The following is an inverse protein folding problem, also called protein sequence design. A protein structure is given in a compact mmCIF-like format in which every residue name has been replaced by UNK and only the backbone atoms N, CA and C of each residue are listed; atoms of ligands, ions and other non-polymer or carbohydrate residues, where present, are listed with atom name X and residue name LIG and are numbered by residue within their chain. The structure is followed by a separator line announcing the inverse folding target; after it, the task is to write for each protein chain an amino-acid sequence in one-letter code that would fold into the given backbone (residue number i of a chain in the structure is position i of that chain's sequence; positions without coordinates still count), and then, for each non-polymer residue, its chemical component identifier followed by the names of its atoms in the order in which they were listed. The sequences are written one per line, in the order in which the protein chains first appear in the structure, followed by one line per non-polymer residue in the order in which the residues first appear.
data_IF_979387542326
#
_entry.id   IF_979387542326
#
_cell.length_a   1.000
_cell.length_b   1.000
_cell.length_c   1.000
_cell.angle_alpha   90.00
_cell.angle_beta   90.00
_cell.angle_gamma   90.00
#
_symmetry.space_group_name_H-M   'P 1'
#
loop_
_entity.id
_entity.type
_entity.pdbx_description
1 polymer ?
#
# COMPACT_ATOMS: atom_id res chain seq x y z
N UNK A 1 -0.14 9.94 -7.14
CA UNK A 1 0.64 8.77 -7.20
C UNK A 1 1.95 8.51 -7.87
N UNK A 2 2.33 7.09 -7.29
CA UNK A 2 3.83 7.16 -7.74
C UNK A 2 4.07 7.02 -9.37
N UNK A 3 5.33 7.57 -9.48
CA UNK A 3 5.55 7.14 -10.86
C UNK A 3 6.52 5.97 -10.94
N UNK A 4 6.34 5.07 -11.71
CA UNK A 4 7.57 4.08 -11.94
C UNK A 4 8.84 4.49 -12.13
N UNK A 5 9.16 5.21 -13.70
CA UNK A 5 9.78 5.28 -13.87
C UNK A 5 11.21 5.98 -12.91
N UNK A 6 10.29 7.23 -12.23
CA UNK A 6 10.96 7.94 -11.15
C UNK A 6 11.49 7.38 -10.05
N UNK A 7 11.06 6.19 -9.58
CA UNK A 7 11.44 5.13 -8.30
C UNK A 7 12.49 4.48 -9.10
N UNK A 8 12.35 4.16 -10.01
CA UNK A 8 13.45 3.05 -10.28
C UNK A 8 14.63 4.30 -11.06
N UNK A 9 14.72 5.50 -11.38
CA UNK A 9 15.57 6.45 -11.13
C UNK A 9 16.30 6.52 -9.64
N UNK A 10 15.34 6.78 -8.83
CA UNK A 10 15.78 7.30 -7.46
C UNK A 10 16.80 6.07 -6.93
N UNK A 11 15.73 4.79 -7.17
CA UNK A 11 16.58 3.62 -6.42
C UNK A 11 17.63 3.20 -6.92
N UNK A 12 18.35 3.44 -8.63
CA UNK A 12 19.16 3.43 -9.03
C UNK A 12 20.37 4.35 -8.68
N UNK A 13 20.29 5.53 -8.09
CA UNK A 13 21.22 6.50 -7.74
C UNK A 13 21.73 6.44 -6.45
N UNK A 14 20.58 5.55 -5.61
CA UNK A 14 20.49 6.06 -4.33
C UNK A 14 21.48 4.08 -3.87
N UNK A 15 22.42 3.97 -2.88
CA UNK A 15 22.70 3.26 -2.13
C UNK A 15 21.81 2.27 -1.29
N UNK A 16 22.33 1.27 -0.64
CA UNK A 16 21.53 -0.04 0.21
C UNK A 16 20.49 1.20 1.20
N UNK A 17 20.74 2.37 1.61
CA UNK A 17 20.02 3.05 2.70
C UNK A 17 18.88 3.65 2.17
N UNK A 18 18.64 3.79 0.59
CA UNK A 18 17.24 4.43 0.09
C UNK A 18 16.82 3.20 -0.52
N UNK A 19 15.64 3.47 0.48
CA UNK A 19 14.37 2.57 0.17
C UNK A 19 12.90 2.89 -0.36
N UNK A 20 11.64 2.05 -0.89
CA UNK A 20 10.37 2.48 -1.63
C UNK A 20 10.16 2.22 0.42
N UNK A 21 8.78 3.25 0.61
CA UNK A 21 7.65 3.14 1.00
C UNK A 21 6.56 3.07 0.10
N UNK A 22 5.63 1.70 0.13
CA UNK A 22 4.56 1.56 -0.40
C UNK A 22 2.73 1.95 0.08
N UNK A 23 2.70 3.14 -0.89
CA UNK A 23 1.11 3.46 0.03
C UNK A 23 0.57 2.49 -1.13
N UNK A 24 -0.36 1.96 -0.42
CA UNK A 24 -1.01 0.96 -1.58
C UNK A 24 -2.13 1.30 -2.29
N UNK A 25 -2.48 2.48 -1.67
CA UNK A 25 -4.10 3.37 -2.56
C UNK A 25 -3.23 4.26 -3.47
N UNK A 26 -1.97 4.99 -3.19
CA UNK A 26 -1.08 5.66 -4.08
C UNK A 26 -0.74 4.50 -5.04
N UNK A 27 -0.41 3.65 -4.64
CA UNK A 27 0.15 2.73 -5.41
C UNK A 27 -0.81 1.86 -6.82
N UNK A 28 -2.32 2.00 -5.97
CA UNK A 28 -3.18 1.77 -7.31
C UNK A 28 -3.58 2.91 -8.14
N UNK A 29 -3.77 4.28 -7.48
CA UNK A 29 -4.48 5.07 -8.53
C UNK A 29 -3.75 5.38 -9.55
N UNK A 30 -2.58 4.98 -9.90
CA UNK A 30 -1.70 4.77 -10.82
C UNK A 30 -2.27 4.04 -12.44
N UNK A 31 -3.23 2.88 -11.93
CA UNK A 31 -4.05 2.05 -12.70
C UNK A 31 -3.17 1.09 -12.51
N UNK A 32 -4.41 -0.17 -13.13
CA UNK A 32 -4.06 -1.05 -12.62
C UNK A 32 -2.97 -1.97 -14.04
N UNK A 33 -2.60 -1.79 -14.48
CA UNK A 33 -1.40 -1.82 -16.03
C UNK A 33 0.06 -1.85 -14.41
N UNK A 34 0.42 -0.74 -13.96
CA UNK A 34 0.97 -0.45 -13.34
C UNK A 34 1.32 0.05 -11.88
N UNK A 35 0.15 0.11 -11.34
CA UNK A 35 -0.35 0.07 -10.01
C UNK A 35 -0.83 -0.93 -9.69
N UNK A 36 0.14 -2.46 -9.13
CA UNK A 36 -0.17 -3.81 -8.55
C UNK A 36 0.59 -3.38 -7.34
N UNK A 37 0.23 -3.42 -5.92
CA UNK A 37 1.15 -3.01 -4.79
C UNK A 37 2.06 -4.78 -4.71
N UNK A 38 1.27 -5.39 -5.00
CA UNK A 38 1.98 -6.87 -4.65
C UNK A 38 2.76 -7.40 -6.11
N UNK A 39 3.12 -6.75 -7.25
CA UNK A 39 4.13 -7.00 -8.04
C UNK A 39 5.06 -5.63 -7.55
N UNK A 40 4.90 -4.98 -6.99
CA UNK A 40 5.47 -3.61 -6.57
C UNK A 40 6.55 -4.26 -5.20
N UNK A 41 6.06 -5.38 -4.35
CA UNK A 41 6.62 -5.80 -3.43
C UNK A 41 7.74 -6.59 -3.98
N UNK A 42 7.17 -7.71 -4.97
CA UNK A 42 8.00 -8.91 -5.95
C UNK A 42 9.72 -7.94 -6.41
N UNK A 43 9.06 -6.88 -6.90
CA UNK A 43 10.15 -5.96 -7.95
C UNK A 43 11.04 -5.48 -7.10
N UNK A 44 10.61 -5.32 -6.03
CA UNK A 44 11.85 -3.79 -5.31
C UNK A 44 11.85 -4.72 -4.04
N UNK A 45 11.59 -6.03 -4.27
CA UNK A 45 12.28 -7.35 -2.36
C UNK A 45 13.55 -6.58 -1.97
N UNK A 46 13.40 -6.34 -0.78
CA UNK A 46 14.91 -5.93 -0.36
C UNK A 46 15.16 -4.82 -0.30
N UNK A 47 14.42 -3.58 -0.69
CA UNK A 47 14.29 -2.24 -1.05
C UNK A 47 12.79 -1.80 -0.57
N UNK A 48 11.92 -2.44 0.15
CA UNK A 48 10.89 -1.82 0.65
C UNK A 48 11.05 -1.63 1.99
N UNK A 49 10.64 -0.67 2.74
CA UNK A 49 11.27 0.00 4.00
C UNK A 49 10.34 0.17 4.79
N UNK A 50 9.25 0.20 4.43
CA UNK A 50 8.20 0.70 4.60
C UNK A 50 6.35 0.40 3.92
N UNK A 51 5.43 0.49 4.54
CA UNK A 51 4.32 0.70 3.93
C UNK A 51 3.16 1.15 4.28
N UNK A 52 2.55 1.97 3.70
CA UNK A 52 1.15 2.41 4.16
C UNK A 52 -0.20 1.65 3.68
N UNK A 53 -1.08 1.10 4.19
CA UNK A 53 -1.90 0.57 4.46
C UNK A 53 -3.20 1.59 4.12
N UNK A 54 -3.41 1.59 3.25
CA UNK A 54 -4.93 2.63 2.93
C UNK A 54 -5.59 1.25 1.42
N UNK A 55 -6.53 2.00 1.51
CA UNK A 55 -7.21 1.50 0.54
C UNK A 55 -8.16 2.36 -0.10
N UNK A 56 -8.62 2.21 -1.57
CA UNK A 56 -9.64 2.98 -2.01
C UNK A 56 -10.77 2.20 -3.41
N UNK A 57 -11.88 2.69 -3.74
CA UNK A 57 -12.76 2.24 -3.94
C UNK A 57 -12.77 3.12 -5.53
N UNK A 58 -12.38 2.67 -6.83
CA UNK A 58 -12.33 3.67 -7.99
C UNK A 58 -13.32 3.62 -8.57
N UNK A 59 -13.87 4.58 -9.45
CA UNK A 59 -15.23 4.81 -9.77
C UNK A 59 -14.65 4.77 -11.48
N UNK A 60 -15.59 4.67 -12.26
CA UNK A 60 -15.83 4.67 -13.71
C UNK A 60 -15.25 5.81 -14.14
N UNK A 61 -15.64 7.05 -13.71
CA UNK A 61 -14.90 8.13 -14.52
C UNK A 61 -13.63 8.96 -13.42
N UNK A 62 -12.94 7.95 -13.02
CA UNK A 62 -11.37 7.84 -12.93
C UNK A 62 -11.29 8.45 -11.18
N UNK A 63 -12.69 8.85 -10.58
CA UNK A 63 -12.70 9.03 -9.32
C UNK A 63 -12.19 7.90 -8.22
N UNK A 64 -11.96 8.33 -6.74
CA UNK A 64 -11.75 7.47 -5.91
C UNK A 64 -12.26 7.35 -4.77
N UNK A 65 -12.64 6.85 -3.74
CA UNK A 65 -12.88 7.28 -2.10
C UNK A 65 -12.21 6.01 -1.30
N UNK A 66 -11.15 7.12 -0.65
CA UNK A 66 -10.53 6.29 0.95
C UNK A 66 -11.91 5.59 1.64
N UNK A 67 -11.68 4.54 2.01
CA UNK A 67 -12.47 3.53 2.41
C UNK A 67 -11.64 2.29 3.85
N UNK A 68 -11.98 1.51 4.27
CA UNK A 68 -11.78 0.99 5.30
C UNK A 68 -11.00 -0.10 4.83
N UNK A 69 -9.43 -0.21 5.19
CA UNK A 69 -8.46 -1.11 4.77
C UNK A 69 -8.71 -2.62 4.31
N UNK A 70 -8.84 -3.19 3.00
CA UNK A 70 -9.49 -4.47 2.60
C UNK A 70 -10.64 -4.65 2.61
N UNK A 71 -11.28 -3.76 2.13
CA UNK A 71 -12.65 -3.23 1.88
C UNK A 71 -12.66 -2.84 0.44
N UNK A 72 -11.87 -2.55 -0.02
CA UNK A 72 -11.82 -1.77 -1.21
C UNK A 72 -11.34 -2.81 -2.13
N UNK A 73 -10.27 -1.57 -2.85
CA UNK A 73 -9.50 -2.53 -4.34
C UNK A 73 -8.28 -3.42 -4.20
N UNK A 74 -7.46 -3.29 -2.93
CA UNK A 74 -6.55 -3.53 -2.59
C UNK A 74 -6.75 -5.07 -1.77
N UNK A 75 -6.19 -5.86 -2.71
CA UNK A 75 -6.30 -7.65 -2.20
C UNK A 75 -4.97 -7.40 -0.95
N UNK A 76 -5.77 -7.73 0.04
CA UNK A 76 -4.77 -7.09 1.75
C UNK A 76 -4.54 -8.19 2.04
N UNK A 77 -4.84 -9.65 1.60
CA UNK A 77 -4.56 -11.15 2.02
C UNK A 77 -3.22 -11.10 1.07
N UNK A 78 -3.52 -11.11 -0.10
CA UNK A 78 -2.36 -11.40 -0.90
C UNK A 78 -1.14 -10.61 -0.55
N UNK A 79 -1.47 -9.37 -0.77
CA UNK A 79 -0.28 -8.02 0.00
C UNK A 79 0.53 -8.58 1.04
N UNK A 80 -0.11 -8.79 2.15
CA UNK A 80 0.55 -9.14 3.34
C UNK A 80 1.38 -10.62 3.09
N UNK A 81 0.81 -11.76 2.46
CA UNK A 81 1.61 -12.54 1.92
C UNK A 81 2.41 -12.36 1.05
N UNK A 82 2.73 -11.25 0.40
CA UNK A 82 3.60 -11.15 -0.74
C UNK A 82 4.57 -10.27 0.10
N UNK A 83 4.57 -9.63 1.37
CA UNK A 83 5.53 -8.60 2.28
C UNK A 83 6.35 -10.00 2.71
N UNK A 84 5.57 -11.45 3.61
CA UNK A 84 6.31 -12.10 4.05
C UNK A 84 7.31 -13.08 3.12
N UNK A 85 6.67 -13.24 2.35
CA UNK A 85 7.04 -14.48 0.93
C UNK A 85 8.57 -13.49 1.05
N UNK A 86 9.11 -12.26 0.70
CA UNK A 86 9.71 -11.25 0.25
C UNK A 86 10.70 -10.61 1.56
N UNK A 87 10.64 -11.48 2.63
CA UNK A 87 11.46 -11.08 3.85
C UNK A 87 11.19 -9.53 4.41
N UNK A 88 10.24 -9.07 4.26
CA UNK A 88 9.57 -7.67 4.62
C UNK A 88 9.76 -7.59 6.11
N UNK A 89 10.31 -6.59 7.10
CA UNK A 89 10.71 -6.70 8.14
C UNK A 89 10.96 -5.05 8.36
N UNK A 90 10.58 -3.90 7.65
CA UNK A 90 10.11 -2.66 8.28
C UNK A 90 9.05 -1.81 8.90
N UNK A 91 8.72 -0.58 8.50
CA UNK A 91 7.69 -0.38 9.86
C UNK A 91 6.69 -0.18 8.70
N UNK A 92 5.62 -0.53 9.47
CA UNK A 92 3.69 -0.46 9.00
C UNK A 92 3.18 0.24 9.10
N UNK A 93 2.29 1.23 8.47
CA UNK A 93 1.51 2.17 9.10
C UNK A 93 -0.31 2.39 8.57
N UNK A 94 -1.11 2.05 9.46
CA UNK A 94 -2.48 2.20 8.37
C UNK A 94 -2.80 3.54 8.30
N UNK A 95 -2.99 4.13 6.81
CA UNK A 95 -3.26 5.60 6.91
C UNK A 95 -4.71 5.26 6.33
N UNK A 96 -5.56 6.22 6.93
CA UNK A 96 -7.10 6.73 6.80
C UNK A 96 -7.66 7.79 7.05
N UNK A 97 -7.66 8.69 5.65
CA UNK A 97 -7.89 10.00 5.48
C UNK A 97 -9.31 10.66 5.10
N UNK A 98 -10.47 9.88 5.24
CA UNK A 98 -12.07 9.54 4.72
C UNK A 98 -12.82 10.24 5.91
N UNK A 99 -12.36 10.00 7.24
CA UNK A 99 -13.29 10.74 8.10
C UNK A 99 -12.42 11.54 9.59
N UNK A 100 -12.43 12.68 9.26
CA UNK A 100 -11.73 13.66 9.73
C UNK A 100 -12.52 14.33 11.47
N UNK A 101 -13.78 13.94 11.19
CA UNK A 101 -14.35 14.09 12.49
C UNK A 101 -15.05 13.09 13.51
N UNK A 102 -14.85 11.78 12.93
CA UNK A 102 -14.67 10.41 13.76
C UNK A 102 -14.04 9.10 13.68
N UNK A 103 -12.35 9.85 13.21
CA UNK A 103 -11.47 8.77 12.83
C UNK A 103 -11.52 7.42 13.44
N UNK A 104 -11.65 7.40 14.60
CA UNK A 104 -11.29 6.17 15.88
C UNK A 104 -12.09 5.15 15.29
N UNK A 105 -13.33 5.03 14.82
CA UNK A 105 -14.19 3.90 14.37
C UNK A 105 -13.93 3.31 13.39
N UNK A 106 -13.42 4.17 12.23
CA UNK A 106 -13.06 4.05 10.82
C UNK A 106 -11.57 3.06 10.85
N UNK A 107 -10.48 4.09 11.69
CA UNK A 107 -9.30 3.17 12.04
C UNK A 107 -9.05 2.00 13.23
N UNK A 108 -10.30 1.91 14.17
CA UNK A 108 -10.68 0.66 14.45
C UNK A 108 -10.91 -0.42 13.30
N UNK A 109 -11.67 0.03 12.35
CA UNK A 109 -12.18 -1.19 11.52
C UNK A 109 -10.90 -1.74 10.86
N UNK A 110 -10.03 -0.49 10.41
CA UNK A 110 -8.83 -1.16 9.42
C UNK A 110 -7.73 -2.02 10.30
N UNK A 111 -7.91 -1.93 11.73
CA UNK A 111 -7.15 -2.70 12.49
C UNK A 111 -7.53 -3.68 12.78
N UNK A 112 -8.67 -4.00 12.71
CA UNK A 112 -9.61 -5.48 12.96
C UNK A 112 -9.53 -6.32 11.27
N UNK A 113 -9.58 -5.07 10.00
CA UNK A 113 -9.24 -6.22 8.93
C UNK A 113 -7.95 -6.74 8.81
N UNK A 114 -6.76 -5.85 8.97
CA UNK A 114 -5.65 -6.27 8.99
C UNK A 114 -4.95 -7.30 10.42
N UNK A 115 -6.00 -7.65 11.59
CA UNK A 115 -5.65 -8.44 12.26
C UNK A 115 -6.40 -10.07 11.65
N UNK A 116 -7.14 -9.59 10.65
CA UNK A 116 -7.61 -11.69 10.00
C UNK A 116 -6.44 -12.08 9.25
N UNK A 117 -5.57 -10.69 8.53
CA UNK A 117 -4.45 -11.16 7.29
C UNK A 117 -3.27 -11.82 7.78
N UNK A 118 -3.16 -11.02 8.74
CA UNK A 118 -1.33 -10.87 10.07
C UNK A 118 -1.59 -12.00 10.80
N UNK A 119 -1.04 -13.60 10.62
CA UNK A 119 -0.62 -14.24 11.31
C UNK A 119 -0.18 -13.79 12.95
#
# INVERSE_FOLDING_TARGET
GGSPDVIEHLLALGGPQLGLCIDTAWCMQIGPNQGQPVEWIKKHAGRVYGVHYKDFVFNSDASWKDVIVGTGTLNLPEFVKALDDNGFDGMSVIEYEADVEAPVDSLTKCVQSMRKVGS
#
